data_IF_068994105520
#
_entry.id   IF_068994105520
#
_cell.length_a   1.000
_cell.length_b   1.000
_cell.length_c   1.000
_cell.angle_alpha   90.00
_cell.angle_beta   90.00
_cell.angle_gamma   90.00
#
_symmetry.space_group_name_H-M   'P 1'
#
loop_
_entity.id
_entity.type
_entity.pdbx_description
1 polymer ?
#
# COMPACT_ATOMS: atom_id res chain seq x y z
N UNK A 1 26.30 1.02 2.26
CA UNK A 1 25.61 2.32 0.92
C UNK A 1 24.40 1.25 0.53
N UNK A 2 23.15 1.99 1.58
CA UNK A 2 22.07 1.21 1.38
C UNK A 2 21.06 2.01 0.39
N UNK A 3 19.91 0.75 -0.04
CA UNK A 3 18.75 1.15 -0.79
C UNK A 3 17.75 0.66 0.08
N UNK A 4 16.89 1.62 0.08
CA UNK A 4 15.30 1.30 0.67
C UNK A 4 14.20 1.06 -0.55
N UNK A 5 13.52 0.03 -0.56
CA UNK A 5 12.52 0.77 -1.59
C UNK A 5 10.90 1.12 -0.34
N UNK A 6 10.02 1.36 -0.87
CA UNK A 6 8.98 2.56 -0.13
C UNK A 6 7.64 1.41 -0.20
N UNK A 7 7.35 0.96 0.88
CA UNK A 7 6.22 -0.19 1.10
C UNK A 7 5.12 1.16 2.32
N UNK A 8 4.76 1.45 0.90
CA UNK A 8 2.74 2.51 1.50
C UNK A 8 2.07 1.55 2.88
N UNK A 9 2.44 2.00 3.94
CA UNK A 9 2.00 1.19 5.32
C UNK A 9 0.59 2.40 5.19
N UNK A 10 -0.78 1.84 5.36
CA UNK A 10 -1.89 3.19 5.50
C UNK A 10 -2.18 3.10 7.34
N UNK A 11 -1.54 4.12 7.82
CA UNK A 11 -1.85 4.23 8.94
C UNK A 11 -2.85 5.64 9.88
N UNK A 12 -4.15 5.06 9.45
CA UNK A 12 -5.41 5.56 10.13
C UNK A 12 -5.13 6.20 11.66
N UNK A 13 -5.64 7.22 11.87
CA UNK A 13 -5.06 8.26 13.34
C UNK A 13 -5.05 7.69 14.47
N UNK A 14 -4.41 7.99 15.54
CA UNK A 14 -3.68 8.51 16.73
C UNK A 14 -4.45 7.64 18.02
N UNK A 15 -3.65 6.78 18.18
CA UNK A 15 -3.72 5.71 19.54
C UNK A 15 -2.14 6.09 20.17
N UNK A 16 -2.50 6.81 20.88
CA UNK A 16 -1.05 6.93 21.81
C UNK A 16 -0.37 5.69 21.65
N UNK A 17 0.89 5.34 21.16
CA UNK A 17 2.05 4.39 21.28
C UNK A 17 3.10 5.49 21.79
N UNK A 18 2.63 5.59 23.16
CA UNK A 18 3.79 6.11 24.13
C UNK A 18 4.43 4.41 24.90
N UNK A 19 5.71 4.09 23.62
CA UNK A 19 6.43 3.60 24.41
C UNK A 19 7.29 3.80 23.03
N UNK A 20 8.43 4.56 23.13
CA UNK A 20 9.82 4.18 23.16
C UNK A 20 10.18 2.73 24.27
N UNK A 21 10.82 1.90 23.32
CA UNK A 21 11.28 1.00 23.39
C UNK A 21 11.83 0.07 22.47
N UNK A 22 12.95 0.10 22.03
CA UNK A 22 13.98 -0.90 21.42
C UNK A 22 13.44 -1.78 20.44
N UNK A 23 13.11 -1.68 19.23
CA UNK A 23 13.39 -2.71 18.04
C UNK A 23 14.96 -2.91 17.78
N UNK A 24 15.84 -4.12 18.11
CA UNK A 24 17.52 -4.52 18.08
C UNK A 24 17.42 -4.45 16.76
N UNK A 25 18.36 -3.89 16.10
CA UNK A 25 19.01 -4.00 14.85
C UNK A 25 18.91 -5.53 14.24
N UNK A 26 18.17 -6.11 13.37
CA UNK A 26 18.44 -7.31 13.08
C UNK A 26 19.28 -7.00 11.21
N UNK A 27 20.29 -7.02 11.61
CA UNK A 27 20.85 -7.31 10.62
C UNK A 27 20.74 -8.39 9.57
N UNK A 28 20.50 -8.34 8.36
CA UNK A 28 19.78 -9.01 7.31
C UNK A 28 21.11 -8.87 5.89
N UNK A 29 21.93 -9.88 5.13
CA UNK A 29 21.78 -9.72 4.22
C UNK A 29 21.65 -9.92 3.04
N UNK A 30 21.52 -9.39 2.55
CA UNK A 30 21.67 -9.41 0.63
C UNK A 30 20.09 -8.99 -0.27
N UNK A 31 20.18 -7.65 -0.90
CA UNK A 31 20.28 -7.85 -2.52
C UNK A 31 19.74 -6.49 -2.55
N UNK A 32 20.63 -6.03 -3.06
CA UNK A 32 20.09 -4.09 -2.91
C UNK A 32 19.53 -3.50 -4.54
N UNK A 33 18.75 -2.22 -4.55
CA UNK A 33 18.39 -1.56 -5.58
C UNK A 33 17.66 -0.74 -4.83
N UNK A 34 17.92 1.01 -5.75
CA UNK A 34 16.81 1.99 -5.66
C UNK A 34 17.92 3.43 -5.16
N UNK A 35 17.55 4.55 -5.13
CA UNK A 35 17.95 5.48 -4.24
C UNK A 35 17.60 5.72 -3.26
N UNK A 36 18.11 5.65 -1.86
CA UNK A 36 17.52 6.17 -0.87
C UNK A 36 17.78 7.92 -0.13
N UNK A 37 18.97 7.89 -0.17
CA UNK A 37 19.05 9.74 -0.02
C UNK A 37 18.05 10.31 -0.96
N UNK A 38 17.73 9.85 -2.11
CA UNK A 38 16.60 10.36 -2.98
C UNK A 38 15.25 10.58 -2.29
N UNK A 39 14.76 9.43 -1.89
CA UNK A 39 13.86 9.39 -1.34
C UNK A 39 13.55 10.20 0.05
N UNK A 40 14.80 10.31 0.41
CA UNK A 40 14.46 10.53 2.04
C UNK A 40 14.33 12.04 1.63
N UNK A 41 15.11 13.31 0.62
CA UNK A 41 14.47 14.35 0.31
C UNK A 41 13.36 14.42 -0.09
N UNK A 42 12.54 13.33 -0.97
CA UNK A 42 11.03 13.52 -1.30
C UNK A 42 10.28 13.67 -0.45
N UNK A 43 10.84 12.39 0.49
CA UNK A 43 9.49 12.19 1.49
C UNK A 43 8.37 12.70 1.98
N UNK A 44 9.33 13.90 2.63
CA UNK A 44 8.31 14.52 3.29
C UNK A 44 7.31 15.60 2.63
N UNK A 45 7.72 15.97 1.62
CA UNK A 45 6.96 16.60 0.47
C UNK A 45 5.58 15.17 -0.03
N UNK A 46 6.56 13.92 -0.56
CA UNK A 46 4.80 12.91 -0.48
C UNK A 46 3.66 13.05 0.92
N UNK A 47 4.33 13.05 1.69
CA UNK A 47 3.75 12.84 2.68
C UNK A 47 2.71 13.71 3.59
N UNK A 48 3.39 15.15 2.96
CA UNK A 48 2.59 16.47 2.90
C UNK A 48 1.17 16.68 2.18
N UNK A 49 1.60 16.55 0.56
CA UNK A 49 1.03 16.01 -0.49
C UNK A 49 -0.61 14.90 -0.53
N UNK A 50 -0.13 14.49 0.37
CA UNK A 50 -1.41 13.28 0.32
C UNK A 50 -2.09 12.97 1.25
N UNK A 51 -1.42 13.95 2.56
CA UNK A 51 -2.52 14.04 3.44
C UNK A 51 -3.30 15.15 3.53
N UNK A 52 -2.62 16.31 2.41
CA UNK A 52 -3.75 17.81 2.51
C UNK A 52 -5.30 17.76 2.32
N UNK A 53 -5.12 16.89 1.33
CA UNK A 53 -6.52 16.57 0.40
C UNK A 53 -7.46 15.81 0.78
N UNK A 54 -8.82 15.54 0.54
CA UNK A 54 -9.70 14.21 0.83
C UNK A 54 -9.72 13.89 -0.70
N UNK A 55 -9.22 12.47 -1.13
CA UNK A 55 -9.36 11.56 -2.36
C UNK A 55 -10.58 10.67 -2.16
N UNK A 56 -11.49 10.93 -3.06
CA UNK A 56 -12.33 10.16 -3.84
C UNK A 56 -11.99 8.61 -3.91
N UNK A 57 -12.33 7.57 -3.24
CA UNK A 57 -12.55 6.69 -3.19
C UNK A 57 -13.93 6.14 -3.64
N UNK A 58 -13.60 5.19 -5.24
CA UNK A 58 -14.30 4.94 -6.27
C UNK A 58 -13.89 2.81 -6.17
N UNK A 59 -14.63 2.38 -4.54
CA UNK A 59 -14.86 1.31 -4.74
C UNK A 59 -15.63 0.23 -5.48
N UNK A 60 -15.21 -1.22 -5.40
CA UNK A 60 -15.53 -2.29 -6.55
C UNK A 60 -17.24 -2.32 -6.09
N UNK A 61 -17.57 -2.90 -7.21
CA UNK A 61 -19.18 -3.64 -7.18
C UNK A 61 -19.88 -2.24 -6.72
N UNK A 62 -19.94 -1.25 -7.50
CA UNK A 62 -20.84 -0.22 -7.84
C UNK A 62 -21.29 0.60 -6.43
N UNK A 63 -20.34 0.40 -5.19
CA UNK A 63 -20.69 1.22 -4.09
C UNK A 63 -20.47 2.33 -4.61
N UNK A 64 -21.21 3.43 -3.71
CA UNK A 64 -20.83 5.06 -3.79
C UNK A 64 -19.65 5.38 -3.01
N UNK A 65 -19.73 6.18 -3.75
CA UNK A 65 -18.20 6.66 -4.17
C UNK A 65 -18.17 7.42 -2.26
N UNK A 66 -16.89 7.09 -1.58
CA UNK A 66 -16.50 8.13 -0.19
C UNK A 66 -15.53 8.88 -0.48
N UNK A 67 -15.70 10.21 0.27
CA UNK A 67 -14.16 11.07 0.67
C UNK A 67 -13.47 10.66 1.56
N UNK A 68 -12.27 10.19 1.45
CA UNK A 68 -11.31 9.69 2.52
C UNK A 68 -9.95 10.78 2.48
N UNK A 69 -9.33 10.74 3.81
CA UNK A 69 -8.32 11.42 3.93
C UNK A 69 -7.12 10.28 4.58
N UNK A 70 -6.26 9.99 3.59
CA UNK A 70 -5.03 9.07 3.19
C UNK A 70 -4.05 9.91 4.36
N UNK A 71 -3.83 8.80 5.39
CA UNK A 71 -2.35 8.66 5.96
C UNK A 71 -1.80 7.95 5.39
N UNK A 72 -0.82 8.25 5.22
CA UNK A 72 0.46 7.36 4.63
C UNK A 72 1.68 7.20 5.80
N UNK A 73 2.19 5.71 5.98
CA UNK A 73 3.52 5.88 6.53
C UNK A 73 4.58 4.81 5.16
N UNK A 74 5.93 5.05 5.31
CA UNK A 74 6.77 4.46 4.25
C UNK A 74 7.97 3.58 4.86
N UNK A 75 7.89 2.05 4.84
CA UNK A 75 8.69 1.30 5.40
C UNK A 75 9.55 1.20 4.36
N UNK A 76 11.13 0.55 4.49
CA UNK A 76 12.10 -0.44 3.96
C UNK A 76 11.32 -1.56 3.41
N UNK A 77 11.99 -1.95 2.08
CA UNK A 77 11.45 -2.84 1.32
C UNK A 77 12.45 -4.20 2.21
N UNK A 78 11.55 -5.26 2.65
CA UNK A 78 12.16 -6.40 2.85
C UNK A 78 11.45 -7.57 2.50
N UNK A 79 12.39 -8.55 1.22
CA UNK A 79 11.64 -9.46 1.28
C UNK A 79 11.04 -10.54 2.16
N UNK A 80 11.25 -10.79 3.48
CA UNK A 80 11.26 -11.21 4.70
C UNK A 80 9.63 -10.18 5.20
N UNK A 81 9.21 -9.46 5.18
CA UNK A 81 8.37 -8.38 4.88
C UNK A 81 6.98 -9.20 4.31
N UNK A 82 7.55 -9.81 2.99
CA UNK A 82 6.42 -9.89 2.00
C UNK A 82 5.64 -11.41 2.77
N UNK A 83 6.63 -12.31 3.65
CA UNK A 83 5.81 -13.47 4.86
C UNK A 83 4.77 -12.90 5.53
N UNK A 84 4.02 -13.87 5.76
CA UNK A 84 2.94 -14.47 6.54
C UNK A 84 1.22 -13.13 6.13
N UNK A 85 0.58 -13.42 5.60
CA UNK A 85 -0.64 -13.56 5.25
C UNK A 85 -1.55 -14.50 6.44
N UNK A 86 -1.39 -13.88 7.75
CA UNK A 86 -2.09 -14.14 8.61
C UNK A 86 -2.87 -13.03 8.90
N UNK A 87 -4.28 -13.57 8.72
CA UNK A 87 -5.68 -13.04 9.09
C UNK A 87 -5.57 -11.63 10.07
N UNK A 88 -4.60 -11.86 10.90
CA UNK A 88 -3.95 -11.10 12.27
C UNK A 88 -3.91 -9.99 11.88
N UNK A 89 -3.10 -9.42 10.77
CA UNK A 89 -1.96 -8.31 10.43
C UNK A 89 -2.60 -7.49 9.06
N UNK A 90 -3.93 -7.63 8.67
CA UNK A 90 -3.93 -6.75 7.52
C UNK A 90 -3.75 -5.19 7.17
N UNK A 91 -3.98 -4.63 8.70
CA UNK A 91 -3.70 -3.38 9.14
C UNK A 91 -1.84 -3.02 9.28
N UNK A 92 -1.19 -3.92 9.52
CA UNK A 92 0.27 -3.93 9.53
C UNK A 92 0.79 -4.47 8.61
N UNK A 93 0.47 -4.83 7.30
CA UNK A 93 0.92 -5.48 6.38
C UNK A 93 0.68 -3.75 5.36
N UNK A 94 1.90 -3.89 4.07
CA UNK A 94 2.38 -3.26 3.34
C UNK A 94 1.28 -3.52 2.16
N UNK A 95 0.87 -2.76 0.99
CA UNK A 95 -0.05 -2.53 0.37
C UNK A 95 -0.07 -2.25 -1.08
N UNK A 96 1.06 -1.08 -1.09
CA UNK A 96 1.47 -0.85 -2.26
C UNK A 96 3.04 -0.78 -2.06
N UNK A 97 3.67 -1.18 -3.09
CA UNK A 97 5.42 -0.96 -3.58
C UNK A 97 6.00 -0.39 -4.45
N UNK A 98 6.48 0.60 -3.92
CA UNK A 98 7.00 1.62 -4.79
C UNK A 98 8.34 1.80 -5.65
N UNK A 99 8.75 1.76 -6.34
CA UNK A 99 10.12 1.64 -6.51
C UNK A 99 11.02 2.93 -7.40
N UNK A 100 11.16 3.98 -6.58
CA UNK A 100 12.38 5.02 -6.77
C UNK A 100 13.52 4.82 -7.47
N UNK A 101 14.18 5.78 -8.51
CA UNK A 101 15.26 6.28 -8.45
C UNK A 101 15.41 7.08 -9.65
N UNK A 102 16.73 7.23 -9.64
CA UNK A 102 17.19 8.74 -10.32
C UNK A 102 17.61 7.93 -11.65
N UNK A 103 17.75 7.94 -13.13
CA UNK A 103 18.53 7.84 -14.40
C UNK A 103 18.81 8.81 -14.63
N UNK A 104 20.33 8.50 -15.32
CA UNK A 104 20.66 9.82 -16.30
C UNK A 104 20.68 9.36 -17.81
N UNK A 105 20.95 8.33 -18.09
CA UNK A 105 21.09 7.93 -19.65
C UNK A 105 20.33 6.93 -19.88
N UNK A 106 20.64 6.17 -21.20
CA UNK A 106 20.12 4.99 -21.74
C UNK A 106 21.73 3.56 -21.46
N UNK A 107 22.53 4.67 -21.12
CA UNK A 107 23.71 3.36 -20.84
C UNK A 107 23.30 3.38 -19.77
N UNK A 108 23.62 4.32 -18.54
CA UNK A 108 22.99 3.38 -17.07
C UNK A 108 21.33 3.08 -16.89
N UNK A 109 21.15 3.16 -17.56
CA UNK A 109 19.86 2.43 -17.99
C UNK A 109 20.19 0.53 -17.84
N UNK A 110 20.81 0.26 -19.23
CA UNK A 110 21.04 -0.84 -19.42
C UNK A 110 22.24 -1.90 -18.55
N UNK A 111 22.73 -0.62 -18.02
CA UNK A 111 24.02 -1.02 -17.33
C UNK A 111 23.69 -1.89 -16.05
N UNK A 112 22.75 -0.88 -15.00
CA UNK A 112 22.26 -1.93 -13.73
C UNK A 112 20.76 -1.63 -13.72
N UNK A 113 20.17 -0.49 -13.78
CA UNK A 113 18.49 -0.23 -13.94
C UNK A 113 17.57 -1.23 -13.77
N UNK A 114 17.65 -1.52 -15.09
CA UNK A 114 17.09 -2.93 -15.94
C UNK A 114 17.02 -4.16 -15.02
N UNK A 115 18.41 -4.58 -14.97
CA UNK A 115 18.31 -5.51 -13.63
C UNK A 115 17.92 -5.85 -12.32
N UNK A 116 18.07 -4.64 -12.22
CA UNK A 116 17.20 -4.02 -10.61
C UNK A 116 15.99 -4.55 -10.61
N UNK A 117 15.02 -4.05 -11.47
CA UNK A 117 14.34 -3.88 -11.22
C UNK A 117 13.20 -4.82 -11.85
N UNK A 118 13.84 -5.76 -12.84
CA UNK A 118 13.56 -7.24 -13.31
C UNK A 118 13.51 -7.97 -12.21
N UNK A 119 14.82 -7.51 -11.15
CA UNK A 119 14.91 -8.49 -9.95
C UNK A 119 14.13 -8.25 -8.93
N UNK A 120 13.87 -7.08 -8.57
CA UNK A 120 12.47 -6.33 -7.63
C UNK A 120 11.18 -6.99 -8.51
N UNK A 121 10.71 -6.82 -9.79
CA UNK A 121 9.38 -7.37 -9.98
C UNK A 121 9.43 -9.20 -9.86
N UNK A 122 10.26 -9.82 -10.13
CA UNK A 122 10.42 -11.16 -9.66
C UNK A 122 10.21 -11.36 -8.18
N UNK A 123 10.72 -11.09 -7.47
CA UNK A 123 10.72 -11.12 -5.79
C UNK A 123 9.09 -11.02 -5.60
N UNK A 124 7.96 -9.81 -6.71
CA UNK A 124 7.06 -9.11 -6.27
C UNK A 124 6.09 -9.97 -6.70
N UNK A 125 6.57 -10.61 -7.89
CA UNK A 125 5.58 -12.03 -8.42
C UNK A 125 5.38 -13.56 -7.98
N UNK A 126 7.03 -13.84 -7.53
CA UNK A 126 6.88 -14.76 -6.59
C UNK A 126 5.89 -14.59 -5.24
N UNK A 127 5.53 -13.77 -5.16
CA UNK A 127 4.56 -13.78 -3.83
C UNK A 127 3.20 -13.77 -4.24
N UNK A 128 3.01 -13.53 -5.57
CA UNK A 128 1.68 -12.91 -6.21
C UNK A 128 1.14 -11.05 -5.75
N UNK A 129 1.85 -10.56 -6.07
CA UNK A 129 1.91 -9.01 -5.80
C UNK A 129 1.96 -8.03 -6.58
N UNK A 130 0.65 -7.93 -6.90
CA UNK A 130 0.41 -6.87 -8.75
C UNK A 130 0.46 -5.49 -7.81
N UNK A 131 0.47 -4.81 -6.36
CA UNK A 131 0.47 -3.20 -6.58
C UNK A 131 1.90 -2.88 -6.34
N UNK A 132 2.21 -2.56 -7.32
CA UNK A 132 3.82 -2.05 -7.83
C UNK A 132 3.27 -0.26 -9.14
N UNK A 133 4.59 0.00 -8.53
CA UNK A 133 4.84 1.40 -9.61
C UNK A 133 6.33 1.60 -9.16
N UNK A 134 6.45 2.07 -10.58
CA UNK A 134 7.81 2.57 -10.61
C UNK A 134 8.02 3.63 -11.05
N UNK A 135 8.99 4.76 -10.57
CA UNK A 135 8.77 6.20 -10.65
C UNK A 135 10.65 6.81 -10.76
N UNK A 136 10.59 7.32 -11.76
CA UNK A 136 11.96 8.02 -11.96
C UNK A 136 11.79 8.80 -11.51
N UNK A 137 13.12 9.62 -10.95
CA UNK A 137 13.02 11.30 -10.37
C UNK A 137 14.35 11.97 -11.91
N UNK A 138 13.55 12.76 -12.66
CA UNK A 138 14.25 13.71 -13.53
C UNK A 138 15.25 14.44 -12.82
N UNK A 139 16.60 15.04 -12.76
CA UNK A 139 17.17 15.65 -12.32
C UNK A 139 17.40 16.83 -13.76
N UNK A 140 17.08 16.53 -14.34
CA UNK A 140 17.88 17.58 -15.46
C UNK A 140 16.99 18.41 -15.98
N UNK A 141 16.94 19.57 -16.72
CA UNK A 141 16.01 20.32 -17.46
C UNK A 141 16.02 20.41 -18.87
N UNK A 142 15.02 19.56 -19.43
CA UNK A 142 14.75 19.27 -20.77
C UNK A 142 14.88 20.85 -21.28
N UNK A 143 14.72 21.90 -20.71
CA UNK A 143 14.71 23.04 -21.78
C UNK A 143 16.21 23.71 -22.09
N UNK A 144 17.27 23.16 -21.54
CA UNK A 144 19.01 23.50 -21.89
C UNK A 144 18.82 22.33 -23.40
N UNK A 145 18.41 21.36 -23.39
CA UNK A 145 19.17 20.25 -24.04
C UNK A 145 18.57 20.49 -26.13
N UNK A 146 19.29 20.58 -26.54
CA UNK A 146 19.23 20.92 -28.55
C UNK A 146 18.23 20.02 -28.52
N UNK A 147 17.74 21.18 -29.66
CA UNK A 147 16.19 20.31 -30.63
C UNK A 147 16.79 19.03 -30.86
N UNK A 148 17.05 17.82 -30.66
CA UNK A 148 16.66 16.78 -31.24
C UNK A 148 16.92 15.76 -29.53
N UNK A 149 15.29 15.84 -29.49
CA UNK A 149 14.65 14.69 -28.67
C UNK A 149 15.33 13.15 -29.18
N UNK A 150 15.76 12.33 -27.90
CA UNK A 150 16.08 11.49 -28.37
C UNK A 150 15.33 10.22 -28.52
N UNK A 151 14.98 9.41 -29.79
CA UNK A 151 13.85 8.80 -30.07
C UNK A 151 13.41 7.66 -28.95
N UNK A 152 13.41 7.64 -28.12
CA UNK A 152 12.78 7.00 -26.84
C UNK A 152 14.01 7.38 -25.27
N UNK A 153 12.96 7.95 -24.75
CA UNK A 153 13.25 8.31 -23.29
C UNK A 153 13.73 6.82 -22.41
N UNK A 154 14.05 6.75 -21.08
CA UNK A 154 14.27 5.79 -20.16
C UNK A 154 13.20 5.27 -19.84
N UNK A 155 12.28 6.27 -19.55
CA UNK A 155 11.09 5.86 -19.32
C UNK A 155 10.12 5.08 -20.12
N UNK A 156 10.41 5.63 -21.64
CA UNK A 156 9.62 4.66 -23.13
C UNK A 156 10.46 2.98 -22.46
N UNK A 157 11.67 3.20 -22.45
CA UNK A 157 12.42 1.75 -22.69
C UNK A 157 11.57 0.48 -21.14
N UNK A 158 11.38 1.53 -19.69
CA UNK A 158 11.22 0.73 -18.29
C UNK A 158 9.56 0.30 -18.47
N UNK A 159 8.94 1.54 -19.78
CA UNK A 159 7.39 0.95 -20.24
C UNK A 159 7.24 -0.08 -21.13
N UNK A 160 8.36 -0.37 -21.68
CA UNK A 160 8.36 -1.37 -23.02
C UNK A 160 9.11 -2.95 -22.56
N UNK A 161 9.94 -2.66 -21.73
CA UNK A 161 10.30 -3.75 -21.32
C UNK A 161 9.74 -4.63 -19.74
N UNK A 162 8.85 -3.86 -18.86
CA UNK A 162 7.66 -4.06 -17.71
C UNK A 162 6.92 -3.59 -17.23
N UNK A 163 6.13 -2.65 -18.49
CA UNK A 163 4.80 -2.58 -18.09
C UNK A 163 4.12 -2.40 -19.38
N UNK A 164 4.00 -3.34 -20.42
CA UNK A 164 3.16 -3.55 -22.17
C UNK A 164 1.97 -3.26 -21.68
N UNK A 165 0.93 -3.24 -20.74
CA UNK A 165 -0.31 -4.07 -20.42
C UNK A 165 -0.42 -2.48 -19.09
N UNK A 166 0.52 -2.15 -18.35
CA UNK A 166 0.16 -1.42 -17.00
C UNK A 166 1.36 -0.18 -17.50
N UNK A 167 1.30 0.56 -18.30
CA UNK A 167 2.48 1.66 -18.22
C UNK A 167 2.16 2.64 -17.62
N UNK A 168 1.13 2.70 -17.06
CA UNK A 168 0.17 3.63 -16.20
C UNK A 168 1.22 3.69 -14.62
N UNK A 169 1.83 2.65 -14.74
CA UNK A 169 2.39 2.22 -13.27
C UNK A 169 3.76 2.78 -13.48
N UNK A 170 4.70 3.46 -14.60
CA UNK A 170 5.88 3.30 -14.70
C UNK A 170 5.54 5.69 -14.92
N UNK A 171 5.68 6.06 -14.15
CA UNK A 171 6.29 7.68 -14.22
C UNK A 171 7.43 8.21 -14.31
N UNK A 172 7.65 9.32 -14.71
CA UNK A 172 8.94 10.22 -14.34
C UNK A 172 8.12 11.50 -13.94
N UNK A 173 9.12 11.81 -12.95
CA UNK A 173 8.69 12.98 -12.09
C UNK A 173 9.72 14.18 -11.70
N UNK A 174 9.33 15.57 -11.84
CA UNK A 174 10.52 16.72 -12.17
C UNK A 174 10.75 16.28 -10.28
N UNK A 175 12.91 16.48 -9.86
CA UNK A 175 12.88 16.46 -8.63
C UNK A 175 12.02 17.96 -8.08
N UNK A 176 11.22 17.76 -6.99
CA UNK A 176 10.06 19.02 -6.18
C UNK A 176 11.29 19.86 -5.33
N UNK A 177 12.91 19.04 -5.17
CA UNK A 177 13.33 20.08 -4.42
C UNK A 177 14.04 20.97 -4.93
N UNK A 178 14.27 20.91 -6.26
CA UNK A 178 15.40 21.38 -7.67
C UNK A 178 14.75 22.11 -7.91
N UNK A 179 13.29 22.18 -7.96
CA UNK A 179 12.42 22.83 -9.48
C UNK A 179 11.22 22.63 -9.03
N UNK A 180 10.83 23.67 -7.66
CA UNK A 180 9.64 23.76 -6.76
C UNK A 180 8.54 24.21 -7.89
N UNK A 181 8.54 25.83 -8.69
CA UNK A 181 7.27 26.12 -9.72
C UNK A 181 7.37 25.35 -10.82
N UNK A 182 7.79 24.14 -11.60
CA UNK A 182 7.92 23.83 -12.66
C UNK A 182 7.37 21.96 -12.36
N UNK A 183 8.04 21.94 -11.57
CA UNK A 183 7.42 19.98 -10.96
C UNK A 183 5.90 20.46 -10.28
N UNK A 184 5.13 21.32 -10.36
CA UNK A 184 4.14 21.37 -9.28
C UNK A 184 2.75 20.34 -10.40
N UNK A 185 3.04 20.37 -11.49
CA UNK A 185 2.03 20.05 -12.67
C UNK A 185 2.27 18.60 -12.22
N UNK A 186 3.46 17.84 -12.25
CA UNK A 186 4.17 16.56 -12.87
C UNK A 186 4.03 15.86 -11.34
N UNK A 187 4.27 16.70 -10.25
CA UNK A 187 4.14 16.11 -9.13
C UNK A 187 2.70 15.92 -8.47
N UNK A 188 1.76 17.07 -8.68
CA UNK A 188 0.17 16.68 -8.42
C UNK A 188 -0.50 15.46 -9.22
N UNK A 189 0.32 15.31 -10.16
CA UNK A 189 0.02 13.81 -11.42
C UNK A 189 0.45 12.58 -10.33
N UNK A 190 1.57 12.69 -10.10
CA UNK A 190 1.95 11.63 -9.50
C UNK A 190 1.40 10.99 -7.55
N UNK A 191 1.50 12.63 -7.00
CA UNK A 191 0.58 12.16 -5.90
C UNK A 191 -0.88 11.67 -6.31
N UNK A 192 -1.44 12.11 -6.94
CA UNK A 192 -2.78 12.03 -7.47
C UNK A 192 -2.66 10.37 -7.81
N UNK A 193 -1.90 9.59 -8.78
CA UNK A 193 -1.45 8.25 -9.03
C UNK A 193 -1.39 7.47 -7.94
N UNK A 194 -0.69 8.09 -6.87
CA UNK A 194 -0.25 7.11 -5.51
C UNK A 194 -1.42 7.04 -4.76
N UNK A 195 -2.57 7.83 -4.83
CA UNK A 195 -3.32 7.87 -4.25
C UNK A 195 -4.54 7.18 -4.73
N UNK A 196 -4.58 6.99 -6.21
CA UNK A 196 -5.06 6.28 -6.74
C UNK A 196 -4.64 4.63 -6.29
N UNK A 197 -3.72 4.34 -6.69
CA UNK A 197 -3.46 3.19 -6.87
C UNK A 197 -3.33 2.20 -5.07
N UNK A 198 -3.51 3.03 -4.45
CA UNK A 198 -3.19 2.53 -2.83
C UNK A 198 -4.29 2.71 -2.36
N UNK A 199 -5.29 3.07 -3.02
CA UNK A 199 -6.63 3.30 -2.54
C UNK A 199 -7.27 1.63 -3.32
N UNK A 200 -7.20 1.41 -5.02
CA UNK A 200 -7.09 0.18 -5.37
C UNK A 200 -6.09 -0.98 -4.99
N UNK A 201 -5.19 -1.05 -4.54
CA UNK A 201 -4.45 -2.04 -3.49
C UNK A 201 -5.80 -2.46 -2.38
N UNK A 202 -6.02 -1.19 -1.63
CA UNK A 202 -6.61 -1.46 0.17
C UNK A 202 -7.63 -2.15 -0.57
N UNK A 203 -9.00 -1.50 -1.30
CA UNK A 203 -10.05 -1.98 -2.04
C UNK A 203 -9.95 -3.60 -2.31
N UNK A 204 -9.04 -4.22 -2.57
CA UNK A 204 -8.51 -5.10 -2.93
C UNK A 204 -8.27 -6.27 -2.31
N UNK A 205 -7.40 -5.87 -1.07
CA UNK A 205 -7.15 -6.16 0.25
C UNK A 205 -8.35 -6.34 1.39
N UNK A 206 -9.14 -5.27 1.47
CA UNK A 206 -10.44 -5.42 2.11
C UNK A 206 -11.49 -6.21 1.79
N UNK A 207 -11.98 -6.77 0.25
CA UNK A 207 -12.44 -7.36 -0.30
C UNK A 207 -12.04 -9.38 0.04
N UNK A 208 -10.41 -9.09 0.03
CA UNK A 208 -9.92 -10.39 0.38
C UNK A 208 -10.27 -10.82 1.74
N UNK A 209 -10.04 -9.90 2.52
CA UNK A 209 -10.78 -9.72 3.99
C UNK A 209 -11.80 -10.40 4.63
N UNK A 210 -13.18 -9.74 3.55
CA UNK A 210 -14.73 -9.94 3.70
C UNK A 210 -15.10 -11.01 2.99
N UNK A 211 -14.28 -11.81 2.09
CA UNK A 211 -14.35 -12.74 1.85
C UNK A 211 -13.49 -14.40 2.92
N UNK A 212 -12.42 -13.82 3.39
CA UNK A 212 -12.39 -14.56 4.48
C UNK A 212 -13.17 -14.87 5.56
N UNK A 213 -13.93 -13.60 6.45
CA UNK A 213 -14.85 -13.27 7.27
C UNK A 213 -16.51 -14.10 6.30
N UNK A 214 -16.74 -14.17 5.48
CA UNK A 214 -17.62 -14.98 4.74
C UNK A 214 -17.61 -16.47 4.93
N UNK A 215 -16.51 -17.01 4.86
CA UNK A 215 -15.45 -18.14 4.30
C UNK A 215 -15.71 -18.89 5.88
N UNK A 216 -15.62 -18.37 7.07
CA UNK A 216 -15.17 -18.41 8.44
C UNK A 216 -17.06 -17.98 9.02
N UNK A 217 -17.80 -17.65 8.53
CA UNK A 217 -19.29 -17.54 8.89
C UNK A 217 -19.91 -19.25 8.07
N UNK A 218 -19.84 -19.38 6.93
CA UNK A 218 -20.03 -20.62 6.09
C UNK A 218 -19.58 -21.74 7.00
N UNK A 219 -18.74 -22.00 7.39
CA UNK A 219 -18.50 -22.82 8.53
C UNK A 219 -18.56 -23.05 9.71
N UNK A 220 -19.77 -21.96 10.23
CA UNK A 220 -19.82 -21.91 11.56
C UNK A 220 -20.54 -23.42 12.05
N UNK A 221 -20.92 -23.99 11.62
CA UNK A 221 -21.72 -25.54 11.87
C UNK A 221 -20.19 -26.79 11.85
N UNK A 222 -18.99 -26.36 11.90
CA UNK A 222 -18.13 -27.07 11.94
C UNK A 222 -17.79 -27.26 13.54
N UNK A 223 -17.02 -28.66 13.60
CA UNK A 223 -16.55 -28.74 14.78
C UNK A 223 -15.30 -28.06 15.11
N UNK A 224 -14.65 -27.43 14.25
CA UNK A 224 -13.18 -26.86 14.35
C UNK A 224 -13.21 -25.58 14.29
N UNK A 225 -14.33 -24.74 14.38
CA UNK A 225 -15.03 -23.47 14.25
C UNK A 225 -15.06 -22.83 15.09
N UNK A 226 -14.17 -21.52 15.35
CA UNK A 226 -14.20 -20.54 17.01
C UNK A 226 -15.00 -19.49 16.41
N UNK A 227 -16.16 -19.39 17.23
CA UNK A 227 -16.84 -17.84 17.90
C UNK A 227 -15.80 -16.66 18.29
N UNK A 228 -14.82 -17.19 19.09
CA UNK A 228 -14.01 -15.63 19.29
C UNK A 228 -12.83 -15.06 18.00
N UNK A 229 -12.65 -16.22 17.32
CA UNK A 229 -11.30 -16.37 15.91
C UNK A 229 -12.41 -15.21 14.77
N UNK A 230 -13.68 -15.67 14.95
CA UNK A 230 -14.72 -15.29 13.69
C UNK A 230 -15.00 -13.61 14.27
N UNK A 231 -15.61 -13.39 15.26
CA UNK A 231 -15.88 -11.95 15.53
C UNK A 231 -14.83 -11.30 16.05
N UNK A 232 -13.27 -11.53 16.34
CA UNK A 232 -12.22 -10.82 16.22
C UNK A 232 -12.09 -10.48 14.50
N UNK A 233 -12.07 -11.63 13.80
CA UNK A 233 -12.05 -10.94 12.13
C UNK A 233 -13.69 -9.87 12.29
N UNK A 234 -14.45 -9.93 12.40
CA UNK A 234 -15.87 -9.11 12.18
C UNK A 234 -15.18 -8.22 12.70
N UNK A 235 -15.40 -7.42 14.10
CA UNK A 235 -14.25 -6.73 14.75
C UNK A 235 -13.14 -5.97 14.08
N UNK A 236 -12.55 -6.09 13.46
CA UNK A 236 -11.28 -5.89 12.62
C UNK A 236 -12.48 -5.50 11.35
N UNK A 237 -13.08 -5.37 10.82
CA UNK A 237 -13.89 -4.99 9.63
C UNK A 237 -14.24 -3.91 10.26
N UNK A 238 -14.93 -3.97 11.28
CA UNK A 238 -15.74 -2.43 11.72
C UNK A 238 -14.68 -1.53 12.26
N UNK A 239 -14.19 -1.92 12.95
CA UNK A 239 -12.71 -1.09 13.04
C UNK A 239 -11.98 -0.27 11.83
N UNK A 240 -11.90 -1.30 10.81
CA UNK A 240 -11.29 -0.53 9.99
C UNK A 240 -11.92 0.20 8.51
N UNK A 241 -13.34 0.07 9.08
CA UNK A 241 -14.60 1.21 8.15
C UNK A 241 -14.53 2.41 8.73
N UNK A 242 -14.49 2.31 10.52
CA UNK A 242 -14.01 3.18 11.30
C UNK A 242 -13.32 4.23 11.38
N UNK A 243 -12.11 3.55 11.09
CA UNK A 243 -10.62 4.01 10.54
C UNK A 243 -10.55 4.88 9.68
N UNK A 244 -11.27 4.26 8.37
CA UNK A 244 -11.48 4.86 6.77
C UNK A 244 -12.76 6.05 7.69
N UNK A 245 -13.15 6.48 8.28
CA UNK A 245 -14.63 7.41 8.30
C UNK A 245 -15.69 6.91 7.94
N UNK A 246 -15.73 5.72 7.71
CA UNK A 246 -17.35 5.21 6.68
C UNK A 246 -18.05 5.19 8.15
N UNK A 247 -18.69 5.98 8.98
CA UNK A 247 -19.37 6.02 10.21
C UNK A 247 -20.34 4.78 9.87
N UNK A 248 -21.25 4.97 8.81
CA UNK A 248 -22.54 4.24 8.10
C UNK A 248 -22.32 2.33 8.22
N UNK A 249 -21.26 2.44 7.56
CA UNK A 249 -20.92 1.10 7.01
C UNK A 249 -20.06 0.44 8.86
N UNK A 250 -19.33 1.32 9.31
CA UNK A 250 -19.08 0.54 10.74
C UNK A 250 -19.60 0.22 11.83
N UNK A 251 -20.93 1.03 11.76
CA UNK A 251 -22.10 0.64 12.58
C UNK A 251 -23.09 -0.66 12.51
N UNK A 252 -23.01 -0.68 11.12
CA UNK A 252 -23.83 -1.76 10.96
C UNK A 252 -23.43 -3.12 11.22
N UNK A 253 -21.87 -3.24 11.28
CA UNK A 253 -21.16 -4.21 11.74
C UNK A 253 -21.12 -4.06 13.28
N UNK A 254 -21.12 -2.99 14.20
CA UNK A 254 -20.76 -2.87 14.99
C UNK A 254 -22.25 -3.43 16.19
N UNK A 255 -23.30 -3.32 15.38
CA UNK A 255 -24.74 -3.54 15.45
C UNK A 255 -24.65 -5.17 15.38
N UNK A 256 -23.88 -5.68 14.49
CA UNK A 256 -24.13 -7.17 14.29
C UNK A 256 -23.44 -7.95 14.92
N UNK A 257 -22.24 -7.37 15.60
CA UNK A 257 -21.27 -7.92 16.76
C UNK A 257 -22.05 -7.90 18.18
N UNK A 258 -23.08 -6.52 17.93
CA UNK A 258 -23.50 -6.86 19.65
C UNK A 258 -24.85 -7.85 19.50
N UNK A 259 -25.52 -8.16 18.38
CA UNK A 259 -26.47 -8.77 18.17
C UNK A 259 -26.09 -10.93 18.39
N UNK A 260 -24.55 -10.96 17.64
CA UNK A 260 -24.09 -12.05 17.76
C UNK A 260 -23.55 -12.22 18.98
N UNK A 261 -22.79 -11.15 19.92
CA UNK A 261 -22.30 -11.54 21.12
C UNK A 261 -23.45 -11.70 21.71
N UNK A 262 -24.79 -11.24 21.92
CA UNK A 262 -26.00 -11.53 22.98
C UNK A 262 -26.29 -12.71 22.61
N UNK A 263 -26.30 -13.12 21.56
CA UNK A 263 -27.20 -14.56 21.30
C UNK A 263 -26.27 -15.67 21.70
N UNK A 264 -25.03 -15.45 21.71
CA UNK A 264 -23.48 -16.31 22.26
C UNK A 264 -24.18 -16.56 23.69
N UNK A 265 -23.76 -15.48 24.46
CA UNK A 265 -24.22 -15.93 25.79
C UNK A 265 -25.67 -16.24 26.48
N UNK A 266 -26.82 -16.16 25.71
CA UNK A 266 -28.12 -16.81 25.59
C UNK A 266 -27.93 -18.60 25.17
N UNK A 267 -27.31 -18.98 24.75
CA UNK A 267 -26.79 -20.07 24.24
C UNK A 267 -25.93 -20.99 25.19
N UNK A 268 -24.93 -20.41 25.90
CA UNK A 268 -23.98 -20.60 27.26
C UNK A 268 -24.89 -21.04 28.14
N UNK A 269 -26.00 -19.93 28.62
CA UNK A 269 -26.69 -20.40 29.67
C UNK A 269 -28.02 -21.50 29.63
N UNK A 270 -28.16 -21.89 28.05
CA UNK A 270 -29.46 -22.42 28.00
C UNK A 270 -28.27 -24.13 28.19
N UNK A 271 -27.10 -23.64 28.05
CA UNK A 271 -26.71 -25.55 27.97
C UNK A 271 -26.16 -25.87 29.20
N UNK A 272 -26.01 -25.23 30.42
CA UNK A 272 -26.21 -25.75 31.66
C UNK A 272 -27.17 -26.39 32.64
N UNK A 273 -28.62 -25.92 32.21
CA UNK A 273 -29.96 -26.62 32.27
C UNK A 273 -30.22 -28.12 31.64
N UNK A 274 -29.34 -28.51 31.06
CA UNK A 274 -29.33 -29.87 30.31
C UNK A 274 -28.60 -31.08 31.09
N UNK A 275 -27.83 -31.21 32.10
CA UNK A 275 -27.53 -32.18 32.60
C UNK A 275 -27.72 -31.86 34.10
#
# INVERSE_FOLDING_TARGET
MEVDFILIQIIYSDVNIHQESHFEKLHCRDSNAGNEDLFLSIKGNILNSISSDTVEWRRSYSRPVKSVRLKVSFVPFSADNLFSCTYENLIKQPVFHVYINECADMDAYKLSLKDDIDSWLKVLNQHNIQDWMIVLVDTYDSKKASKIIPRTTVLDKIRNDFAIKHGDRCLSVLNPTKFESRSAESWKGFISRIQHFLLVAYDRQLINFQEIIREQRECRNKKNWSFCKYFILQEKLAFILEMLGIYDEALVQYDELDALFTQFILNCDVGELET
#
